data_IF_110527196922
#
_entry.id   IF_110527196922
#
_cell.length_a   1.000
_cell.length_b   1.000
_cell.length_c   1.000
_cell.angle_alpha   90.00
_cell.angle_beta   90.00
_cell.angle_gamma   90.00
#
_symmetry.space_group_name_H-M   'P 1'
#
loop_
_entity.id
_entity.type
_entity.pdbx_description
1 polymer ?
#
# COMPACT_ATOMS: atom_id res chain seq x y z
N UNK A 1 -53.60 5.33 3.54
CA UNK A 1 -53.58 6.57 3.25
C UNK A 1 -52.18 6.81 2.96
N UNK A 2 -51.47 6.68 2.01
CA UNK A 2 -49.87 7.04 1.63
C UNK A 2 -49.74 8.48 1.05
N UNK A 3 -49.48 8.93 1.59
CA UNK A 3 -48.52 10.11 0.79
C UNK A 3 -47.24 9.78 -0.05
N UNK A 4 -46.62 9.99 -1.15
CA UNK A 4 -45.84 9.94 -2.00
C UNK A 4 -45.43 11.27 -1.99
N UNK A 5 -44.13 11.44 -1.40
CA UNK A 5 -43.56 13.54 -1.30
C UNK A 5 -42.86 13.02 -2.47
N UNK A 6 -42.97 13.59 -3.81
CA UNK A 6 -42.31 13.43 -4.90
C UNK A 6 -41.09 14.53 -4.21
N UNK A 7 -40.01 14.91 -3.77
CA UNK A 7 -39.07 15.70 -3.97
C UNK A 7 -38.43 15.79 -5.10
N UNK A 8 -39.13 16.81 -6.21
CA UNK A 8 -38.09 17.18 -6.94
C UNK A 8 -37.01 18.06 -6.54
N UNK A 9 -36.18 17.53 -6.50
CA UNK A 9 -34.74 18.27 -5.85
C UNK A 9 -34.25 18.98 -6.92
N UNK A 10 -34.38 20.69 -7.14
CA UNK A 10 -34.33 21.71 -8.05
C UNK A 10 -32.47 21.32 -8.04
N UNK A 11 -32.17 21.01 -9.17
CA UNK A 11 -30.21 21.07 -9.17
C UNK A 11 -29.80 22.22 -9.49
N UNK A 12 -29.57 23.04 -8.62
CA UNK A 12 -28.87 24.47 -8.55
C UNK A 12 -28.23 24.39 -9.86
N UNK A 13 -28.64 25.78 -10.89
CA UNK A 13 -28.04 25.63 -12.27
C UNK A 13 -26.76 26.08 -11.94
N UNK A 14 -25.47 25.53 -11.48
CA UNK A 14 -24.15 26.25 -11.51
C UNK A 14 -23.47 26.94 -12.83
N UNK A 15 -23.62 28.03 -12.98
CA UNK A 15 -23.29 28.91 -14.00
C UNK A 15 -21.80 28.92 -14.65
N UNK A 16 -21.27 27.95 -14.47
CA UNK A 16 -20.21 27.61 -15.06
C UNK A 16 -19.78 26.03 -15.87
N UNK A 17 -20.79 25.06 -15.19
CA UNK A 17 -20.23 23.64 -15.97
C UNK A 17 -20.60 23.80 -17.53
N UNK A 18 -19.52 23.23 -17.83
CA UNK A 18 -19.78 22.87 -19.59
C UNK A 18 -21.14 22.28 -20.11
N UNK A 19 -21.55 22.40 -21.37
CA UNK A 19 -22.49 21.73 -22.45
C UNK A 19 -22.51 20.49 -22.41
N UNK A 20 -23.66 19.37 -21.53
CA UNK A 20 -23.86 18.31 -21.08
C UNK A 20 -24.09 17.34 -23.05
N UNK A 21 -24.44 16.19 -23.25
CA UNK A 21 -24.51 15.54 -24.11
C UNK A 21 -26.17 16.07 -24.78
N UNK A 22 -26.65 16.19 -23.68
CA UNK A 22 -28.36 16.34 -23.70
C UNK A 22 -28.60 17.48 -23.83
N UNK A 23 -27.75 18.57 -23.40
CA UNK A 23 -27.61 20.30 -24.12
C UNK A 23 -27.48 20.20 -25.12
N UNK A 24 -26.36 19.68 -26.21
CA UNK A 24 -26.12 19.57 -27.29
C UNK A 24 -27.64 18.71 -28.12
N UNK A 25 -27.93 17.44 -27.58
CA UNK A 25 -29.39 17.47 -28.39
C UNK A 25 -30.30 18.46 -28.46
N UNK A 26 -30.40 19.16 -27.68
CA UNK A 26 -31.38 20.48 -27.10
C UNK A 26 -30.86 21.13 -28.07
N UNK A 27 -29.69 21.77 -27.99
CA UNK A 27 -29.08 22.63 -29.40
C UNK A 27 -29.41 22.71 -30.90
N UNK A 28 -29.22 20.73 -30.86
CA UNK A 28 -29.71 20.18 -32.15
C UNK A 28 -31.14 20.47 -32.80
N UNK A 29 -31.67 19.93 -31.99
CA UNK A 29 -33.24 19.83 -31.72
C UNK A 29 -33.54 21.60 -31.99
N UNK A 30 -33.59 22.85 -31.25
CA UNK A 30 -33.23 24.23 -31.39
C UNK A 30 -33.33 24.66 -32.66
N UNK A 31 -31.87 24.21 -33.24
CA UNK A 31 -31.24 24.77 -34.19
C UNK A 31 -32.02 24.35 -35.52
N UNK A 32 -32.28 22.93 -35.51
CA UNK A 32 -33.03 22.69 -36.54
C UNK A 32 -34.41 22.92 -36.92
N UNK A 33 -35.13 23.90 -35.72
CA UNK A 33 -36.25 24.41 -35.76
C UNK A 33 -36.18 25.82 -36.27
N UNK A 34 -35.12 26.52 -36.51
CA UNK A 34 -34.82 27.55 -36.70
C UNK A 34 -34.44 28.97 -35.56
N UNK A 35 -34.13 28.28 -34.22
CA UNK A 35 -34.28 29.23 -33.40
C UNK A 35 -32.74 29.53 -33.49
N UNK A 36 -32.57 31.30 -33.10
CA UNK A 36 -31.55 32.12 -32.77
C UNK A 36 -30.43 31.36 -31.65
N UNK A 37 -29.04 31.98 -31.96
CA UNK A 37 -28.33 31.71 -31.25
C UNK A 37 -28.73 32.37 -30.02
N UNK A 38 -29.05 33.78 -29.50
CA UNK A 38 -29.50 34.29 -28.52
C UNK A 38 -30.42 33.47 -28.07
N UNK A 39 -31.44 32.52 -28.58
CA UNK A 39 -32.88 31.92 -28.09
C UNK A 39 -32.24 30.77 -27.31
N UNK A 40 -31.75 29.95 -28.05
CA UNK A 40 -30.53 29.10 -27.57
C UNK A 40 -30.01 28.89 -25.88
N UNK A 41 -29.55 30.39 -26.57
CA UNK A 41 -28.23 30.44 -25.30
C UNK A 41 -29.37 30.95 -23.94
N UNK A 42 -30.51 31.86 -24.34
CA UNK A 42 -31.61 31.89 -22.89
C UNK A 42 -31.90 30.87 -22.03
N UNK A 43 -32.40 29.96 -23.53
CA UNK A 43 -33.44 28.36 -22.94
C UNK A 43 -32.04 27.67 -21.96
N UNK A 44 -30.72 27.86 -22.18
CA UNK A 44 -29.79 26.52 -21.84
C UNK A 44 -28.83 27.43 -20.18
N UNK A 45 -29.20 28.42 -20.44
CA UNK A 45 -28.37 30.11 -19.00
C UNK A 45 -27.52 29.91 -19.61
N UNK A 46 -26.62 30.42 -20.45
CA UNK A 46 -25.52 30.21 -21.48
C UNK A 46 -25.12 31.37 -22.16
N UNK A 47 -23.97 32.34 -22.45
CA UNK A 47 -23.66 33.17 -23.26
C UNK A 47 -24.01 32.97 -24.54
N UNK A 48 -24.63 33.26 -25.04
CA UNK A 48 -24.49 33.55 -27.07
C UNK A 48 -23.53 33.04 -27.68
N UNK A 49 -22.10 33.36 -27.21
CA UNK A 49 -20.99 33.08 -27.92
C UNK A 49 -20.56 31.99 -27.80
N UNK A 50 -21.21 30.88 -26.32
CA UNK A 50 -21.18 29.94 -26.17
C UNK A 50 -21.54 28.91 -27.34
N UNK A 51 -22.81 29.03 -27.45
CA UNK A 51 -24.11 28.56 -28.28
C UNK A 51 -23.35 28.49 -29.89
N UNK A 52 -22.53 30.28 -29.78
CA UNK A 52 -21.80 30.22 -31.24
C UNK A 52 -20.74 29.14 -31.91
N UNK A 53 -20.03 29.09 -30.53
CA UNK A 53 -18.58 28.44 -30.74
C UNK A 53 -18.67 26.96 -31.13
N UNK A 54 -20.51 26.09 -29.94
CA UNK A 54 -20.73 24.65 -30.08
C UNK A 54 -21.10 24.28 -31.21
N UNK A 55 -22.45 25.03 -31.80
CA UNK A 55 -22.60 25.06 -33.29
C UNK A 55 -21.69 25.17 -34.51
N UNK A 56 -20.48 26.06 -34.16
CA UNK A 56 -19.60 25.89 -35.44
C UNK A 56 -18.49 24.65 -35.10
N UNK A 57 -18.75 23.97 -33.50
CA UNK A 57 -17.58 22.72 -33.80
C UNK A 57 -18.47 21.86 -34.06
N UNK A 58 -19.84 21.38 -33.89
CA UNK A 58 -21.14 20.62 -34.35
C UNK A 58 -21.05 20.33 -35.48
N UNK A 59 -20.89 21.57 -36.74
CA UNK A 59 -20.82 21.58 -38.12
C UNK A 59 -20.58 20.26 -38.96
N UNK A 60 -21.33 19.17 -39.54
CA UNK A 60 -21.10 17.92 -40.27
C UNK A 60 -21.73 19.00 -41.54
N UNK A 61 -20.77 18.45 -42.71
CA UNK A 61 -21.70 18.28 -44.12
C UNK A 61 -22.06 17.20 -44.04
N UNK A 62 -23.55 16.96 -44.85
CA UNK A 62 -24.77 16.09 -44.71
C UNK A 62 -25.22 16.21 -45.99
N UNK A 63 -25.42 14.89 -46.80
CA UNK A 63 -26.10 14.87 -47.70
C UNK A 63 -27.55 14.98 -47.97
N UNK A 64 -28.26 15.92 -48.12
CA UNK A 64 -29.59 16.09 -47.60
C UNK A 64 -30.62 15.52 -49.02
N UNK A 65 -30.14 15.59 -50.27
CA UNK A 65 -30.66 15.12 -51.52
C UNK A 65 -29.24 14.67 -52.43
N UNK A 66 -29.51 13.89 -53.36
CA UNK A 66 -28.98 13.13 -53.96
C UNK A 66 -28.03 14.43 -54.65
N UNK A 67 -26.87 14.32 -54.13
CA UNK A 67 -25.78 15.54 -55.25
C UNK A 67 -25.49 17.02 -54.38
N UNK A 68 -26.72 17.07 -53.42
CA UNK A 68 -26.79 18.49 -52.36
C UNK A 68 -26.45 18.22 -51.12
N UNK A 69 -25.07 18.76 -50.67
CA UNK A 69 -24.72 18.73 -49.60
C UNK A 69 -24.74 20.61 -48.33
N UNK A 70 -25.51 20.07 -47.32
CA UNK A 70 -25.36 21.05 -46.45
C UNK A 70 -24.96 20.63 -44.95
N UNK A 71 -24.48 21.97 -44.34
CA UNK A 71 -23.60 21.89 -43.64
C UNK A 71 -24.86 22.12 -41.97
N UNK A 72 -24.69 20.79 -41.30
CA UNK A 72 -26.00 20.32 -40.52
C UNK A 72 -24.89 20.56 -39.14
N UNK A 73 -25.73 21.19 -37.92
CA UNK A 73 -25.24 20.77 -36.31
C UNK A 73 -25.46 19.56 -36.05
N UNK A 74 -24.61 18.39 -35.46
CA UNK A 74 -24.48 17.15 -35.17
C UNK A 74 -24.01 17.22 -33.34
N UNK A 75 -24.98 16.96 -32.86
CA UNK A 75 -24.85 17.01 -31.05
C UNK A 75 -23.81 15.69 -30.56
N UNK A 76 -23.60 14.86 -31.37
CA UNK A 76 -22.93 13.43 -31.57
C UNK A 76 -21.30 13.88 -31.56
N UNK A 77 -21.27 14.31 -32.49
CA UNK A 77 -20.07 15.02 -33.80
C UNK A 77 -19.74 16.16 -32.59
N UNK A 78 -20.09 16.77 -32.09
CA UNK A 78 -19.85 18.29 -31.18
C UNK A 78 -19.21 17.79 -29.53
N UNK A 79 -20.28 17.00 -29.34
CA UNK A 79 -19.38 15.87 -27.84
C UNK A 79 -18.14 15.08 -28.61
N UNK A 80 -18.05 14.12 -29.41
CA UNK A 80 -16.82 13.93 -29.75
C UNK A 80 -15.64 15.12 -29.89
N UNK A 81 -15.98 16.00 -30.35
CA UNK A 81 -14.80 16.81 -30.83
C UNK A 81 -14.24 17.63 -29.50
N UNK A 82 -15.49 18.00 -28.58
CA UNK A 82 -15.58 18.36 -27.08
C UNK A 82 -14.74 17.35 -26.25
N UNK A 83 -14.51 15.88 -26.31
CA UNK A 83 -14.10 15.27 -25.33
C UNK A 83 -12.48 15.49 -26.18
N UNK A 84 -12.32 15.06 -27.07
CA UNK A 84 -10.96 15.01 -28.05
C UNK A 84 -10.02 16.42 -27.81
N UNK A 85 -10.96 17.31 -27.44
CA UNK A 85 -10.44 18.58 -27.01
C UNK A 85 -9.93 18.31 -25.63
N UNK A 86 -10.82 18.02 -24.68
CA UNK A 86 -10.29 17.87 -22.86
C UNK A 86 -9.58 16.96 -22.99
N UNK A 87 -9.54 15.65 -23.82
CA UNK A 87 -8.39 14.73 -23.53
C UNK A 87 -6.56 15.94 -23.78
N UNK A 88 -6.71 16.65 -24.64
CA UNK A 88 -5.16 17.57 -24.50
C UNK A 88 -5.26 18.67 -23.31
N UNK A 89 -6.59 18.70 -22.65
CA UNK A 89 -6.38 19.71 -21.65
C UNK A 89 -5.89 19.15 -20.04
N UNK A 90 -5.28 20.35 -19.20
CA UNK A 90 -5.07 19.98 -18.24
C UNK A 90 -3.15 19.79 -18.15
N UNK A 91 -2.50 19.78 -17.00
CA UNK A 91 -1.13 19.36 -16.74
C UNK A 91 -0.62 18.01 -17.59
N UNK A 92 0.25 18.13 -18.06
CA UNK A 92 1.20 17.07 -18.91
C UNK A 92 1.80 16.14 -17.54
N UNK A 93 1.69 14.62 -18.25
CA UNK A 93 2.73 13.97 -16.96
C UNK A 93 4.02 14.25 -17.22
N UNK A 94 5.04 14.67 -16.27
CA UNK A 94 6.28 15.07 -16.17
C UNK A 94 7.39 13.70 -15.63
N UNK A 95 6.77 12.94 -15.89
CA UNK A 95 7.58 11.60 -15.84
C UNK A 95 8.69 11.20 -17.23
N UNK A 96 9.75 11.60 -16.89
CA UNK A 96 10.52 10.75 -17.45
C UNK A 96 11.00 9.44 -17.79
N UNK A 97 11.77 9.03 -18.68
CA UNK A 97 12.40 7.81 -19.01
C UNK A 97 13.14 7.03 -17.59
N UNK A 98 14.09 8.44 -17.43
CA UNK A 98 15.02 7.35 -16.03
C UNK A 98 14.41 7.76 -14.98
N UNK A 99 13.41 8.41 -14.30
CA UNK A 99 12.48 8.32 -13.43
C UNK A 99 11.76 7.28 -13.18
N UNK A 100 11.08 7.40 -14.40
CA UNK A 100 10.14 5.88 -14.76
C UNK A 100 10.76 4.35 -14.62
N UNK A 101 12.31 4.18 -15.05
CA UNK A 101 13.10 3.08 -14.89
C UNK A 101 13.49 2.67 -13.27
N UNK A 102 14.26 3.88 -12.39
CA UNK A 102 14.18 3.90 -11.58
C UNK A 102 13.34 3.53 -10.25
N UNK A 103 11.77 4.19 -10.27
CA UNK A 103 10.96 3.84 -9.86
C UNK A 103 10.41 2.62 -9.89
N UNK A 104 10.47 1.92 -11.46
CA UNK A 104 9.94 0.14 -11.29
C UNK A 104 10.82 -0.43 -10.85
N UNK A 105 12.40 -0.53 -10.95
CA UNK A 105 13.45 -1.44 -10.40
C UNK A 105 13.06 -0.78 -8.57
N UNK A 106 13.08 0.35 -8.31
CA UNK A 106 12.88 0.14 -6.62
C UNK A 106 11.54 -0.55 -6.07
N UNK A 107 10.38 -0.46 -6.47
CA UNK A 107 8.98 -0.67 -6.21
C UNK A 107 8.98 -2.51 -6.22
N UNK A 108 9.82 -2.61 -7.37
CA UNK A 108 9.49 -4.17 -7.40
C UNK A 108 10.44 -5.31 -7.68
N UNK A 109 12.02 -4.71 -7.48
CA UNK A 109 12.83 -5.73 -7.16
C UNK A 109 13.47 -5.61 -5.74
N UNK A 110 13.84 -3.85 -5.71
CA UNK A 110 14.37 -3.47 -4.27
C UNK A 110 13.11 -3.51 -3.04
N UNK A 111 11.89 -3.79 -3.78
CA UNK A 111 10.94 -3.93 -2.83
C UNK A 111 10.83 -2.45 -2.02
N UNK A 112 11.34 -1.43 -2.46
CA UNK A 112 11.07 -0.22 -1.75
C UNK A 112 9.63 0.21 -1.51
N UNK A 113 8.84 1.13 -0.59
CA UNK A 113 8.06 1.72 -0.36
C UNK A 113 8.15 3.09 -1.20
N UNK A 114 7.19 3.72 -1.80
CA UNK A 114 7.60 5.14 -2.68
C UNK A 114 7.93 6.30 -1.71
N UNK A 115 7.89 6.32 -0.11
CA UNK A 115 8.30 7.32 0.87
C UNK A 115 10.09 6.97 0.55
N UNK A 116 10.10 5.50 1.16
CA UNK A 116 11.63 5.20 1.25
C UNK A 116 12.91 5.73 -0.21
N UNK A 117 11.58 5.58 -1.48
CA UNK A 117 12.86 6.15 -3.10
C UNK A 117 12.82 7.63 -2.61
N UNK A 118 12.27 8.44 -2.15
CA UNK A 118 12.05 9.80 -2.21
C UNK A 118 12.79 10.03 -1.22
N UNK A 119 12.74 9.62 0.34
CA UNK A 119 14.11 10.07 1.77
C UNK A 119 15.47 8.98 1.13
N UNK A 120 15.58 8.35 0.27
CA UNK A 120 16.94 7.82 -0.21
C UNK A 120 17.48 8.82 -1.21
N UNK A 121 16.40 9.82 -1.50
CA UNK A 121 17.14 10.81 -2.98
C UNK A 121 17.20 10.23 -3.81
N UNK A 122 16.46 9.32 -4.34
CA UNK A 122 16.79 8.29 -5.59
C UNK A 122 16.10 9.00 -6.42
N UNK A 123 14.96 9.73 -6.10
CA UNK A 123 14.49 10.56 -7.27
C UNK A 123 13.72 11.84 -6.88
N UNK A 124 13.81 12.72 -7.18
CA UNK A 124 13.96 14.27 -6.67
C UNK A 124 11.84 14.18 -7.35
N UNK A 125 11.02 13.59 -7.04
CA UNK A 125 9.44 13.61 -6.94
C UNK A 125 8.69 13.49 -5.99
N UNK A 126 7.96 14.26 -5.47
CA UNK A 126 7.06 14.31 -4.17
C UNK A 126 6.81 12.65 -4.25
N UNK A 127 6.39 12.13 -2.77
CA UNK A 127 5.55 10.57 -2.89
C UNK A 127 4.07 10.67 -3.08
N UNK A 128 3.28 12.02 -2.89
CA UNK A 128 1.92 11.62 -3.64
C UNK A 128 1.98 11.95 -5.58
N UNK A 129 2.98 12.02 -6.00
CA UNK A 129 2.90 12.29 -7.33
C UNK A 129 3.48 10.52 -7.97
N UNK A 130 4.33 9.97 -7.13
CA UNK A 130 4.35 8.61 -7.26
C UNK A 130 3.55 7.64 -7.10
N UNK A 131 2.54 7.95 -5.92
CA UNK A 131 1.05 7.28 -5.88
C UNK A 131 0.40 7.36 -7.08
N UNK A 132 -0.14 8.84 -7.27
CA UNK A 132 -0.81 9.59 -8.52
C UNK A 132 -0.16 8.31 -10.13
N UNK A 133 1.06 8.12 -10.16
CA UNK A 133 1.58 7.53 -11.42
C UNK A 133 1.32 6.25 -11.37
N UNK A 134 1.38 5.66 -9.98
CA UNK A 134 0.57 3.97 -9.98
C UNK A 134 -0.85 3.85 -10.31
N UNK A 135 -1.43 4.53 -9.40
CA UNK A 135 -2.97 4.71 -9.60
C UNK A 135 -3.56 4.96 -11.02
N UNK A 136 -2.73 6.33 -11.96
CA UNK A 136 -3.53 6.10 -13.00
C UNK A 136 -2.72 5.15 -14.50
N UNK A 137 -1.49 4.23 -13.61
CA UNK A 137 -1.10 3.31 -14.44
C UNK A 137 0.16 3.56 -15.39
N UNK A 138 0.47 4.93 -15.19
CA UNK A 138 2.00 5.42 -15.87
C UNK A 138 3.15 4.85 -15.52
N UNK A 139 3.28 4.30 -14.79
CA UNK A 139 4.50 3.15 -14.04
C UNK A 139 4.42 1.96 -14.86
N UNK A 140 3.03 1.38 -14.93
CA UNK A 140 3.02 -0.09 -15.28
C UNK A 140 2.72 -0.61 -14.30
N UNK A 141 2.63 -0.44 -13.28
CA UNK A 141 2.34 -1.00 -11.57
C UNK A 141 1.15 -0.68 -11.36
N UNK A 142 0.60 -1.47 -10.26
CA UNK A 142 -0.55 -1.89 -9.71
C UNK A 142 -0.79 -1.29 -7.93
N UNK A 143 -1.38 -1.41 -7.29
CA UNK A 143 -1.37 -1.08 -5.79
C UNK A 143 -0.53 -2.58 -5.05
N UNK A 144 -1.00 -3.70 -5.87
CA UNK A 144 -0.47 -5.13 -5.47
C UNK A 144 0.97 -5.13 -5.63
N UNK A 145 1.81 -4.76 -6.64
CA UNK A 145 2.98 -4.53 -6.52
C UNK A 145 3.92 -3.20 -5.22
N UNK A 146 3.10 -2.19 -4.78
CA UNK A 146 3.53 -1.73 -3.31
C UNK A 146 4.17 -3.03 -2.28
N UNK A 147 4.68 -2.58 -1.49
CA UNK A 147 5.02 -3.21 -0.22
C UNK A 147 4.04 -3.55 0.72
N UNK A 148 3.22 -2.61 1.21
CA UNK A 148 2.27 -3.10 1.80
C UNK A 148 0.97 -2.75 0.94
N UNK A 149 0.60 -4.03 0.42
CA UNK A 149 -0.63 -3.75 -0.02
C UNK A 149 -2.22 -4.18 0.04
N UNK A 150 -3.05 -3.07 -0.07
CA UNK A 150 -4.20 -3.01 0.56
C UNK A 150 -5.03 -4.29 0.02
N UNK A 151 -5.44 -5.39 1.72
CA UNK A 151 -5.98 -6.27 1.73
C UNK A 151 -7.08 -6.30 2.34
N UNK A 152 -8.34 -6.49 2.03
CA UNK A 152 -9.78 -6.59 2.61
C UNK A 152 -9.82 -7.25 3.86
N UNK A 153 -10.35 -6.17 4.99
CA UNK A 153 -10.58 -7.30 6.33
C UNK A 153 -11.43 -8.40 6.09
N UNK A 154 -10.79 -9.71 6.85
CA UNK A 154 -11.49 -10.58 6.31
C UNK A 154 -11.86 -10.44 8.74
N UNK A 155 -13.36 -10.95 8.45
CA UNK A 155 -13.73 -10.85 10.05
C UNK A 155 -12.73 -11.99 11.05
N UNK A 156 -12.27 -11.78 12.01
CA UNK A 156 -11.90 -12.31 12.65
C UNK A 156 -12.48 -13.16 13.80
N UNK A 157 -12.81 -14.81 13.39
CA UNK A 157 -12.96 -15.70 14.61
C UNK A 157 -12.44 -15.44 15.65
N UNK A 158 -13.55 -15.43 16.89
CA UNK A 158 -12.39 -15.17 18.29
C UNK A 158 -13.06 -16.77 18.65
N UNK A 159 -12.00 -17.67 18.77
CA UNK A 159 -11.39 -18.50 19.58
C UNK A 159 -11.12 -18.51 20.64
N UNK A 160 -11.19 -18.74 21.88
CA UNK A 160 -11.31 -18.57 23.47
C UNK A 160 -10.54 -20.51 23.53
N UNK A 161 -9.00 -20.35 24.39
CA UNK A 161 -8.44 -21.08 24.54
C UNK A 161 -7.89 -20.52 25.90
N UNK A 162 -7.95 -21.64 26.80
CA UNK A 162 -7.51 -20.98 28.06
C UNK A 162 -5.62 -21.61 28.08
N UNK A 163 -4.78 -20.52 28.42
CA UNK A 163 -3.28 -20.45 28.26
C UNK A 163 -2.97 -20.41 29.75
N UNK A 164 -1.84 -21.26 30.46
CA UNK A 164 -1.71 -21.51 31.62
C UNK A 164 0.27 -20.62 30.66
N UNK A 165 0.21 -19.74 31.18
CA UNK A 165 1.84 -18.72 31.35
C UNK A 165 2.89 -19.75 32.01
N UNK A 166 3.81 -20.00 31.18
CA UNK A 166 4.72 -21.14 31.56
C UNK A 166 6.15 -20.17 31.50
N UNK A 167 6.64 -19.43 32.96
CA UNK A 167 7.73 -18.56 32.91
C UNK A 167 7.37 -17.11 33.67
N UNK A 168 8.39 -16.42 33.90
CA UNK A 168 8.21 -15.19 34.01
C UNK A 168 6.97 -14.38 32.85
N UNK A 169 6.20 -13.67 33.65
CA UNK A 169 5.76 -12.69 32.94
C UNK A 169 6.35 -11.61 32.62
N UNK A 170 5.55 -11.14 31.44
CA UNK A 170 6.08 -10.03 30.47
C UNK A 170 5.85 -8.28 31.41
N UNK A 171 5.25 -8.85 32.56
CA UNK A 171 4.54 -7.62 34.03
C UNK A 171 6.22 -7.54 34.29
N UNK A 172 6.93 -8.51 34.56
CA UNK A 172 8.45 -8.24 35.24
C UNK A 172 9.62 -7.86 34.73
N UNK A 173 9.10 -7.50 33.39
CA UNK A 173 10.33 -6.88 32.27
C UNK A 173 10.41 -5.49 33.42
N UNK A 174 11.82 -5.27 33.14
CA UNK A 174 12.39 -3.91 33.62
C UNK A 174 11.91 -2.37 33.29
N UNK A 175 11.24 -1.74 33.29
CA UNK A 175 10.74 -0.74 32.33
C UNK A 175 12.20 -0.07 31.31
N UNK A 176 12.97 0.03 31.79
CA UNK A 176 14.67 0.20 30.51
C UNK A 176 14.11 -0.26 29.82
N UNK A 177 13.97 -1.89 29.75
CA UNK A 177 13.37 -2.98 28.45
C UNK A 177 12.29 -2.29 27.76
N UNK A 178 11.09 -2.26 28.83
CA UNK A 178 9.94 -1.06 27.68
C UNK A 178 10.28 0.10 27.35
N UNK A 179 10.52 0.88 27.71
CA UNK A 179 11.08 2.10 27.17
C UNK A 179 12.08 2.23 25.92
N UNK A 180 12.21 1.15 25.52
CA UNK A 180 13.83 0.76 24.61
C UNK A 180 14.71 1.31 24.31
N UNK A 181 15.51 1.93 25.56
CA UNK A 181 16.63 2.90 25.81
C UNK A 181 17.96 1.65 25.25
N UNK A 182 18.04 1.17 25.53
CA UNK A 182 19.30 0.26 25.17
C UNK A 182 19.07 -1.17 23.90
N UNK A 183 19.88 -1.61 23.42
CA UNK A 183 19.66 -2.68 22.51
C UNK A 183 20.17 -4.01 23.23
N UNK A 184 19.83 -4.86 22.65
CA UNK A 184 20.21 -6.21 22.94
C UNK A 184 19.19 -7.20 23.63
N UNK A 185 17.72 -6.52 23.92
CA UNK A 185 16.55 -7.21 24.09
C UNK A 185 15.86 -7.13 23.14
N UNK A 186 15.60 -8.66 22.41
CA UNK A 186 15.03 -9.42 21.74
C UNK A 186 13.67 -10.13 21.95
N UNK A 187 12.76 -9.52 20.76
CA UNK A 187 11.74 -10.64 20.37
C UNK A 187 11.31 -11.68 19.53
N UNK A 188 11.70 -12.55 20.06
CA UNK A 188 11.82 -14.25 19.39
C UNK A 188 10.44 -14.25 18.64
N UNK A 189 10.33 -15.04 17.41
CA UNK A 189 8.91 -15.57 16.94
C UNK A 189 9.44 -16.59 16.29
N UNK A 190 8.43 -17.30 15.54
CA UNK A 190 8.75 -18.27 14.80
C UNK A 190 7.33 -18.04 13.23
N UNK A 191 8.22 -17.75 12.14
CA UNK A 191 7.28 -17.71 10.58
C UNK A 191 6.92 -19.14 10.08
N UNK A 192 6.24 -19.53 9.81
CA UNK A 192 6.01 -21.09 9.24
C UNK A 192 5.55 -20.23 8.29
N UNK A 193 6.35 -20.87 7.03
CA UNK A 193 6.74 -21.15 5.73
C UNK A 193 4.93 -21.85 4.87
N UNK A 194 5.04 -23.06 5.41
CA UNK A 194 4.27 -23.75 4.45
C UNK A 194 3.30 -24.93 5.36
N UNK A 195 2.56 -25.62 5.43
CA UNK A 195 1.95 -26.85 6.43
C UNK A 195 2.45 -28.15 5.88
N UNK A 196 2.70 -28.26 4.77
CA UNK A 196 3.81 -29.16 3.75
C UNK A 196 4.85 -29.46 4.50
N UNK A 197 5.66 -28.70 4.50
CA UNK A 197 7.03 -28.58 5.27
C UNK A 197 6.81 -28.49 6.59
N UNK A 198 7.92 -29.41 7.74
CA UNK A 198 8.11 -28.77 9.14
C UNK A 198 8.92 -27.34 8.59
N UNK A 199 9.79 -26.83 7.89
CA UNK A 199 10.84 -26.25 8.07
C UNK A 199 10.14 -24.64 8.06
N UNK A 200 10.78 -23.69 8.94
CA UNK A 200 9.95 -22.75 9.54
C UNK A 200 11.01 -21.58 9.75
N UNK A 201 10.94 -20.19 10.04
CA UNK A 201 12.15 -19.55 10.08
C UNK A 201 11.73 -19.25 11.87
N UNK A 202 13.34 -18.91 12.72
CA UNK A 202 13.33 -18.46 13.62
C UNK A 202 14.01 -16.63 13.75
N UNK A 203 12.48 -16.07 14.17
CA UNK A 203 12.77 -14.44 14.02
C UNK A 203 13.35 -13.94 15.49
N UNK A 204 14.37 -13.26 15.38
CA UNK A 204 14.70 -12.68 16.60
C UNK A 204 14.73 -11.10 16.09
N UNK A 205 13.96 -10.10 16.94
CA UNK A 205 13.70 -8.63 16.43
C UNK A 205 14.38 -7.73 17.77
N UNK A 206 15.45 -6.87 17.57
CA UNK A 206 15.53 -6.03 19.02
C UNK A 206 14.83 -5.22 18.58
N UNK A 207 14.38 -4.52 20.21
CA UNK A 207 13.41 -3.76 20.87
C UNK A 207 13.76 -2.39 20.58
N UNK A 208 14.94 -1.85 20.47
CA UNK A 208 15.82 -0.18 20.53
C UNK A 208 15.83 -0.67 18.78
N UNK A 209 16.82 -1.01 18.21
CA UNK A 209 17.28 -0.38 16.73
C UNK A 209 16.69 -1.53 15.59
N UNK A 210 15.26 -1.98 16.08
CA UNK A 210 14.38 -3.27 14.97
C UNK A 210 15.60 -3.96 14.38
N UNK A 211 16.53 -3.97 14.51
CA UNK A 211 17.31 -5.49 13.89
C UNK A 211 16.96 -6.57 14.05
N UNK A 212 17.23 -7.32 13.15
CA UNK A 212 16.97 -8.96 12.81
C UNK A 212 17.48 -9.65 12.73
N UNK A 213 17.40 -10.90 13.55
CA UNK A 213 18.64 -12.20 13.04
C UNK A 213 17.38 -13.37 12.79
N UNK A 214 17.26 -14.02 11.83
CA UNK A 214 16.65 -14.85 10.95
C UNK A 214 17.60 -16.27 10.46
N UNK A 215 16.44 -17.31 11.20
CA UNK A 215 17.65 -18.72 10.81
C UNK A 215 16.36 -19.46 10.28
N UNK A 216 17.13 -20.44 9.30
CA UNK A 216 16.30 -21.75 9.01
C UNK A 216 16.21 -22.83 9.81
N UNK A 217 15.29 -22.86 10.27
CA UNK A 217 15.13 -24.37 11.36
C UNK A 217 13.99 -24.99 10.88
N UNK A 218 14.43 -26.37 10.77
CA UNK A 218 13.96 -28.04 10.35
C UNK A 218 12.69 -27.91 10.55
N UNK A 219 12.24 -27.16 11.92
CA UNK A 219 10.81 -27.73 12.77
C UNK A 219 10.52 -26.82 13.75
N UNK A 220 9.56 -26.69 13.67
CA UNK A 220 8.54 -25.41 14.97
C UNK A 220 9.18 -26.62 16.32
N UNK A 221 9.91 -27.21 16.71
CA UNK A 221 10.31 -27.90 17.35
C UNK A 221 11.39 -27.00 18.76
N UNK A 222 10.63 -27.26 20.25
CA UNK A 222 11.70 -26.64 20.93
C UNK A 222 13.15 -26.70 21.01
N UNK A 223 13.85 -28.02 20.65
CA UNK A 223 15.08 -28.65 20.06
C UNK A 223 15.62 -28.11 18.91
N UNK A 224 14.74 -27.66 18.37
CA UNK A 224 15.17 -26.98 16.71
C UNK A 224 15.57 -25.33 17.29
N UNK A 225 14.51 -24.70 17.96
CA UNK A 225 14.58 -23.58 18.45
C UNK A 225 15.84 -23.50 19.24
N UNK A 226 16.06 -24.20 20.22
CA UNK A 226 16.99 -23.98 21.00
C UNK A 226 18.57 -24.29 20.87
N UNK A 227 18.62 -25.30 19.23
CA UNK A 227 19.70 -25.20 18.89
C UNK A 227 20.51 -23.95 17.74
N UNK A 228 19.41 -23.18 17.08
CA UNK A 228 19.17 -22.31 16.50
C UNK A 228 19.79 -21.06 17.03
N UNK A 229 18.78 -20.88 18.44
CA UNK A 229 19.54 -19.47 19.54
C UNK A 229 20.90 -20.01 20.04
N UNK A 230 21.31 -21.23 20.34
CA UNK A 230 22.63 -21.42 20.99
C UNK A 230 23.96 -21.32 19.63
N UNK A 231 23.46 -20.87 18.17
CA UNK A 231 24.59 -20.47 17.30
C UNK A 231 24.20 -18.89 17.70
N UNK A 232 23.13 -18.38 17.40
CA UNK A 232 23.02 -16.88 17.33
C UNK A 232 23.63 -16.23 18.91
N UNK A 233 23.59 -17.38 19.80
CA UNK A 233 24.60 -16.82 21.57
C UNK A 233 25.81 -16.76 21.06
N UNK A 234 26.55 -17.40 19.97
CA UNK A 234 28.01 -17.19 19.85
C UNK A 234 28.14 -16.03 18.93
N UNK A 235 27.05 -15.44 18.23
CA UNK A 235 27.19 -14.25 16.78
C UNK A 235 26.64 -12.88 17.91
N UNK A 236 25.85 -13.05 18.42
CA UNK A 236 25.25 -12.06 19.28
C UNK A 236 24.91 -11.59 20.46
N UNK A 237 25.21 -10.40 21.32
CA UNK A 237 25.49 -10.34 22.55
C UNK A 237 23.92 -10.28 22.90
N UNK A 238 23.17 -10.82 23.11
CA UNK A 238 21.43 -11.14 24.04
C UNK A 238 21.39 -10.81 25.27
N UNK A 239 20.72 -9.77 25.34
CA UNK A 239 20.76 -9.60 27.38
C UNK A 239 19.04 -9.80 27.78
N UNK A 240 18.66 -9.70 27.05
CA UNK A 240 16.95 -10.61 27.06
C UNK A 240 16.25 -11.09 26.50
N UNK A 241 15.27 -12.02 26.41
CA UNK A 241 14.36 -12.50 25.11
C UNK A 241 13.02 -12.21 25.30
N UNK A 242 11.91 -12.08 24.68
CA UNK A 242 10.41 -11.55 25.29
C UNK A 242 9.64 -12.89 24.08
N UNK A 243 9.69 -13.86 24.64
CA UNK A 243 8.72 -14.80 23.99
C UNK A 243 7.49 -14.68 23.90
N UNK A 244 6.10 -15.24 22.75
CA UNK A 244 4.96 -16.00 23.22
C UNK A 244 4.66 -16.99 24.06
N UNK A 245 3.81 -17.57 23.95
CA UNK A 245 3.53 -18.93 24.79
C UNK A 245 3.26 -20.06 24.08
N UNK A 246 3.86 -19.47 22.60
CA UNK A 246 4.21 -20.85 22.04
C UNK A 246 4.92 -22.59 22.40
N UNK A 247 4.53 -23.44 22.50
CA UNK A 247 5.15 -24.74 22.70
C UNK A 247 6.62 -24.82 22.44
N UNK A 248 6.93 -24.75 21.67
CA UNK A 248 8.72 -23.91 21.17
C UNK A 248 9.21 -23.14 21.98
N UNK A 249 8.99 -22.19 22.56
CA UNK A 249 9.23 -21.21 23.36
C UNK A 249 9.35 -22.10 24.89
N UNK A 250 8.51 -23.34 25.23
CA UNK A 250 8.75 -23.43 26.40
C UNK A 250 10.17 -24.16 27.59
N UNK A 251 10.91 -24.14 26.60
CA UNK A 251 12.58 -24.60 26.46
C UNK A 251 13.77 -23.79 26.81
N UNK A 252 13.61 -22.09 26.75
CA UNK A 252 14.39 -21.60 26.36
C UNK A 252 15.51 -21.25 27.37
N UNK A 253 14.94 -21.81 28.79
CA UNK A 253 15.48 -21.90 29.92
C UNK A 253 16.97 -22.64 30.19
N UNK A 254 16.90 -23.56 29.27
CA UNK A 254 17.85 -24.66 28.89
C UNK A 254 19.34 -24.34 27.91
N UNK A 255 19.04 -22.97 27.40
CA UNK A 255 20.05 -22.59 26.62
C UNK A 255 20.28 -20.90 26.73
N UNK A 256 19.23 -20.04 28.22
CA UNK A 256 19.45 -19.07 28.09
C UNK A 256 19.21 -18.88 29.37
N UNK A 257 19.55 -17.62 30.25
CA UNK A 257 18.96 -17.80 32.15
C UNK A 257 17.73 -16.99 31.72
N UNK A 258 17.08 -18.15 32.53
CA UNK A 258 15.89 -17.78 33.27
C UNK A 258 15.46 -16.45 33.51
N UNK A 259 15.99 -15.73 34.52
CA UNK A 259 15.51 -14.28 34.75
C UNK A 259 15.46 -13.31 33.58
N UNK A 260 16.22 -13.79 32.65
CA UNK A 260 15.89 -12.61 31.40
C UNK A 260 15.33 -13.23 30.13
N UNK A 261 14.36 -14.44 30.16
CA UNK A 261 13.26 -14.96 29.52
C UNK A 261 11.74 -14.31 29.82
N UNK A 262 10.87 -13.51 29.20
CA UNK A 262 9.96 -12.49 29.71
C UNK A 262 8.80 -13.63 28.48
N UNK A 263 7.51 -13.78 28.74
CA UNK A 263 6.55 -14.36 28.22
C UNK A 263 5.40 -13.72 28.11
N UNK A 264 5.39 -13.09 26.76
CA UNK A 264 3.71 -11.98 26.59
C UNK A 264 2.48 -12.81 27.13
N UNK A 265 1.66 -11.76 27.42
CA UNK A 265 0.35 -12.63 27.88
C UNK A 265 -0.64 -13.16 26.52
N UNK A 266 -1.53 -13.80 26.52
CA UNK A 266 -2.16 -15.13 25.71
C UNK A 266 -2.83 -14.10 25.12
N UNK A 267 -2.68 -13.97 23.39
CA UNK A 267 -4.03 -12.74 22.62
C UNK A 267 -3.79 -11.58 23.12
N UNK A 268 -2.31 -10.62 23.71
CA UNK A 268 -1.90 -9.74 23.73
C UNK A 268 -1.17 -9.16 22.54
N UNK A 269 -1.76 -9.50 21.38
CA UNK A 269 -0.58 -9.33 19.88
C UNK A 269 -0.33 -7.96 20.11
N UNK A 270 -0.64 -6.73 20.84
CA UNK A 270 -0.06 -5.75 21.06
C UNK A 270 1.37 -5.16 21.60
N UNK A 271 1.45 -6.79 22.25
CA UNK A 271 2.79 -6.37 23.55
C UNK A 271 3.92 -6.55 22.69
N UNK A 272 3.44 -7.46 21.42
CA UNK A 272 4.43 -7.75 20.74
C UNK A 272 4.46 -7.41 18.82
N UNK A 273 3.97 -6.29 19.03
CA UNK A 273 3.66 -5.45 17.82
C UNK A 273 4.67 -5.03 16.73
N UNK A 274 5.98 -5.25 17.29
CA UNK A 274 7.24 -5.27 16.77
C UNK A 274 7.33 -6.54 15.99
N UNK A 275 7.51 -7.44 15.78
CA UNK A 275 7.13 -8.71 15.55
C UNK A 275 6.05 -9.12 13.89
N UNK A 276 4.93 -8.22 13.84
CA UNK A 276 3.80 -8.66 13.29
C UNK A 276 4.36 -7.72 12.24
N UNK A 277 4.72 -6.55 12.38
CA UNK A 277 5.21 -5.95 11.38
C UNK A 277 6.49 -6.36 10.47
N UNK A 278 7.18 -6.81 10.86
CA UNK A 278 8.60 -7.46 10.73
C UNK A 278 8.26 -8.62 9.91
N UNK A 279 7.36 -9.78 10.18
CA UNK A 279 7.08 -10.79 9.95
C UNK A 279 6.14 -10.74 8.25
N UNK A 280 5.23 -9.34 8.50
CA UNK A 280 4.93 -8.81 7.03
C UNK A 280 5.86 -8.30 5.82
N UNK A 281 7.41 -8.10 6.47
CA UNK A 281 8.47 -7.85 5.76
C UNK A 281 8.90 -8.94 5.45
N UNK A 282 8.71 -9.99 5.90
CA UNK A 282 9.13 -11.41 5.36
C UNK A 282 8.11 -11.94 4.51
N UNK A 283 7.13 -11.78 4.79
CA UNK A 283 5.84 -12.30 4.14
C UNK A 283 5.99 -12.05 2.93
N UNK A 284 6.77 -10.59 2.49
CA UNK A 284 6.92 -10.31 0.95
C UNK A 284 7.90 -10.63 -0.05
N UNK A 285 8.87 -11.52 0.54
CA UNK A 285 9.55 -11.94 0.34
C UNK A 285 9.59 -13.69 -0.03
N UNK A 286 8.92 -13.95 1.16
CA UNK A 286 8.35 -15.53 1.29
C UNK A 286 6.86 -15.59 1.84
N UNK A 287 6.24 -15.71 0.85
CA UNK A 287 4.25 -15.77 1.12
C UNK A 287 4.11 -17.33 1.80
N UNK A 288 3.09 -17.08 1.79
CA UNK A 288 2.45 -18.81 2.85
C UNK A 288 2.02 -19.33 1.81
N UNK A 289 2.89 -20.68 1.88
CA UNK A 289 2.48 -21.75 0.89
C UNK A 289 4.15 -21.58 0.63
N UNK A 290 5.30 -21.51 0.46
CA UNK A 290 6.48 -21.17 0.00
C UNK A 290 7.53 -22.77 0.66
N UNK A 291 7.50 -23.11 -0.39
CA UNK A 291 8.21 -24.90 0.05
C UNK A 291 9.76 -24.49 -0.23
N UNK A 292 10.32 -24.19 -1.07
CA UNK A 292 11.63 -24.36 -1.28
C UNK A 292 12.12 -22.89 -0.53
N UNK A 293 12.83 -23.05 -0.09
CA UNK A 293 13.90 -21.81 0.91
C UNK A 293 15.22 -22.16 1.35
N UNK A 294 15.95 -21.84 1.16
CA UNK A 294 17.23 -21.92 1.42
C UNK A 294 18.13 -20.80 1.91
N UNK A 295 18.71 -21.44 3.12
CA UNK A 295 19.32 -20.61 3.85
C UNK A 295 20.50 -19.35 3.23
N UNK A 296 20.67 -19.64 2.09
CA UNK A 296 21.22 -17.96 1.14
C UNK A 296 20.31 -17.02 1.06
N UNK A 297 18.65 -17.88 0.73
CA UNK A 297 17.63 -16.87 0.33
C UNK A 297 17.17 -15.55 2.02
N UNK A 298 17.25 -16.67 2.87
CA UNK A 298 16.82 -16.30 4.12
C UNK A 298 17.80 -15.06 4.80
N UNK A 299 18.89 -15.22 4.55
CA UNK A 299 20.10 -14.31 4.91
C UNK A 299 20.36 -13.02 3.90
N UNK A 300 19.92 -12.94 2.75
CA UNK A 300 19.23 -11.98 1.66
C UNK A 300 18.41 -11.20 2.23
N UNK A 301 17.24 -12.01 3.17
CA UNK A 301 16.23 -11.17 3.44
C UNK A 301 16.16 -10.64 4.72
N UNK A 302 17.10 -11.33 5.32
CA UNK A 302 17.76 -10.68 6.87
C UNK A 302 18.77 -9.50 6.33
N UNK A 303 19.37 -9.67 5.53
CA UNK A 303 20.44 -8.36 4.93
C UNK A 303 19.30 -7.21 4.50
N UNK A 304 18.51 -7.45 3.56
CA UNK A 304 17.59 -6.57 3.40
C UNK A 304 16.66 -5.61 4.08
N UNK A 305 16.39 -6.33 5.37
CA UNK A 305 15.77 -6.23 6.26
C UNK A 305 16.81 -4.96 7.36
N UNK A 306 17.35 -5.53 7.48
CA UNK A 306 18.28 -4.61 8.16
C UNK A 306 18.64 -3.68 7.54
N UNK A 307 19.12 -3.49 6.15
CA UNK A 307 19.16 -2.11 5.45
C UNK A 307 18.42 -1.20 4.94
N UNK A 308 17.66 -1.95 5.41
CA UNK A 308 15.78 -1.22 4.89
C UNK A 308 15.34 0.01 5.67
N UNK A 309 15.30 1.19 5.38
CA UNK A 309 15.49 2.62 5.48
C UNK A 309 13.80 2.90 6.74
N UNK A 310 14.10 2.99 7.82
CA UNK A 310 12.71 3.12 8.83
C UNK A 310 12.31 4.76 8.81
N UNK A 311 11.03 4.84 8.85
CA UNK A 311 10.46 6.51 9.38
C UNK A 311 10.79 6.92 10.45
N UNK A 312 10.49 5.49 11.44
CA UNK A 312 10.74 5.95 13.08
C UNK A 312 12.17 6.13 13.45
N UNK A 313 12.86 5.99 12.48
CA UNK A 313 14.81 6.34 12.87
C UNK A 313 15.36 7.58 12.06
N UNK A 314 14.37 8.04 11.41
CA UNK A 314 14.41 9.32 10.42
C UNK A 314 15.11 9.12 9.04
N UNK A 315 14.76 7.71 8.78
CA UNK A 315 14.70 6.91 7.55
C UNK A 315 16.29 6.50 7.77
N UNK A 316 16.74 6.17 8.90
CA UNK A 316 18.24 5.25 9.20
C UNK A 316 17.70 4.03 8.85
N UNK A 317 18.72 3.03 8.63
CA UNK A 317 18.50 1.71 8.34
C UNK A 317 18.49 1.12 9.79
N UNK A 318 17.61 -0.64 10.20
CA UNK A 318 18.16 -0.88 11.51
C UNK A 318 20.03 -1.20 11.63
N UNK A 319 20.97 -1.42 10.63
CA UNK A 319 22.12 -1.69 10.61
C UNK A 319 22.93 -0.29 10.99
N UNK A 320 22.37 0.96 10.76
CA UNK A 320 23.01 2.00 11.20
C UNK A 320 22.49 2.11 12.65
N UNK A 321 21.27 1.94 12.91
CA UNK A 321 21.02 2.11 14.03
C UNK A 321 21.66 1.36 15.26
N UNK A 322 22.54 0.19 14.71
CA UNK A 322 23.01 -1.10 16.05
C UNK A 322 24.45 -0.59 16.12
N UNK A 323 25.01 -0.23 14.98
CA UNK A 323 26.36 0.62 14.81
C UNK A 323 26.30 2.29 15.10
N UNK A 324 25.71 2.95 15.22
CA UNK A 324 25.83 4.46 15.97
C UNK A 324 25.40 4.68 16.67
N UNK A 325 25.60 3.88 18.23
CA UNK A 325 25.40 3.74 19.33
C UNK A 325 27.16 3.84 19.89
#
# INVERSE_FOLDING_TARGET
MYHHYNSFSAESKTRNKHLTLDDRHNIERWHRSGKSNREIARLLDKAPQTIHNEIKRGLVLQQVRKGRFKKIYSAEYAHSQYLKQRDKCGRKVSLDKETKETLVHFLTEMKYSPEMIVHSNLVNVPVSTIYYWIHNGHLGLTSNDLLYPRKSKKKRKNTSSQFRVKGQSIEMRPEVINQRGEYGHYEIDTVILTRKTNKCLLVLTDRRTRHQIIRLIPNKQAASVNNALLDILNEYAIKSITADNGVEFFRLHEVFPYEHIYYAHPYCSYERGTNENHNRLIRRFLPKGTTDVTELEVKKIENWINHYPKRMFNYKSPFEMMYAG
#
